data_IF_150213025745
#
_entry.id   IF_150213025745
#
_cell.length_a   1.000
_cell.length_b   1.000
_cell.length_c   1.000
_cell.angle_alpha   90.00
_cell.angle_beta   90.00
_cell.angle_gamma   90.00
#
_symmetry.space_group_name_H-M   'P 1'
#
loop_
_entity.id
_entity.type
_entity.pdbx_description
1 polymer ?
#
# COMPACT_ATOMS: atom_id res chain seq x y z
N UNK A 1 -13.56 12.33 -5.58
CA UNK A 1 -12.73 11.68 -5.03
C UNK A 1 -12.42 9.84 -5.88
N UNK A 2 -11.72 9.82 -5.80
CA UNK A 2 -11.13 8.54 -6.64
C UNK A 2 -9.79 8.27 -5.88
N UNK A 3 -9.39 6.57 -5.87
CA UNK A 3 -8.32 6.36 -5.60
C UNK A 3 -6.91 6.18 -6.86
N UNK A 4 -5.84 5.52 -6.99
CA UNK A 4 -4.78 5.84 -7.48
C UNK A 4 -5.06 4.95 -8.70
N UNK A 5 -5.90 4.19 -9.15
CA UNK A 5 -5.80 3.26 -10.41
C UNK A 5 -7.10 4.10 -10.92
N UNK A 6 -8.17 5.36 -10.33
CA UNK A 6 -9.11 5.95 -11.08
C UNK A 6 -8.38 7.20 -11.27
N UNK A 7 -7.21 7.82 -10.43
CA UNK A 7 -6.13 8.37 -11.11
C UNK A 7 -5.88 8.49 -12.32
N UNK A 8 -5.05 7.22 -12.21
CA UNK A 8 -4.45 6.82 -14.02
C UNK A 8 -5.35 6.70 -14.91
N UNK A 9 -6.26 6.69 -14.87
CA UNK A 9 -7.62 6.33 -16.20
C UNK A 9 -7.75 7.57 -16.52
N UNK A 10 -8.20 8.77 -15.44
CA UNK A 10 -8.28 10.15 -15.82
C UNK A 10 -6.83 10.54 -16.35
N UNK A 11 -5.84 10.07 -16.38
CA UNK A 11 -4.31 10.62 -17.20
C UNK A 11 -4.18 9.68 -17.80
N UNK A 12 -4.67 9.19 -18.34
CA UNK A 12 -4.58 8.08 -19.55
C UNK A 12 -5.54 8.80 -20.56
N UNK A 13 -6.82 9.21 -19.99
CA UNK A 13 -7.86 9.79 -20.97
C UNK A 13 -7.17 10.96 -21.62
N UNK A 14 -6.52 12.19 -20.72
CA UNK A 14 -6.07 13.37 -21.34
C UNK A 14 -4.52 13.77 -21.57
N UNK A 15 -3.43 12.33 -21.55
CA UNK A 15 -2.43 12.27 -22.00
C UNK A 15 -1.61 12.61 -23.58
N UNK A 16 -0.82 12.69 -23.87
CA UNK A 16 -0.44 12.70 -25.13
C UNK A 16 0.15 11.50 -25.74
N UNK A 17 1.28 10.80 -24.98
CA UNK A 17 2.05 9.85 -25.61
C UNK A 17 2.04 8.25 -24.89
N UNK A 18 1.88 7.05 -25.85
CA UNK A 18 1.39 5.75 -25.65
C UNK A 18 1.34 5.13 -24.31
N UNK A 19 0.12 4.37 -24.03
CA UNK A 19 -0.89 3.61 -24.96
C UNK A 19 -2.04 4.88 -24.43
N UNK A 20 -2.32 5.90 -23.77
CA UNK A 20 -3.12 6.14 -23.09
C UNK A 20 -2.92 7.86 -22.86
N UNK A 21 -3.40 8.38 -23.86
CA UNK A 21 -3.06 9.97 -23.81
C UNK A 21 -4.30 10.38 -25.25
N UNK A 22 -5.60 10.18 -25.40
CA UNK A 22 -6.55 10.05 -26.15
C UNK A 22 -6.49 11.63 -26.60
N UNK A 23 -7.23 11.95 -25.74
CA UNK A 23 -8.20 13.51 -25.24
C UNK A 23 -6.96 14.93 -26.68
N UNK A 24 -5.17 14.22 -25.52
CA UNK A 24 -4.21 15.66 -26.78
C UNK A 24 -3.86 15.21 -27.47
N UNK A 25 -3.94 13.91 -27.94
CA UNK A 25 -3.96 13.43 -29.60
C UNK A 25 -4.94 13.47 -30.24
N UNK A 26 -6.22 14.33 -29.68
CA UNK A 26 -7.04 14.69 -30.77
C UNK A 26 -8.03 13.51 -31.01
N UNK A 27 -8.19 12.47 -29.66
CA UNK A 27 -10.03 11.78 -29.58
C UNK A 27 -10.56 12.99 -28.84
N UNK A 28 -11.88 12.37 -29.33
CA UNK A 28 -12.96 13.29 -28.75
C UNK A 28 -13.68 12.43 -27.73
N UNK A 29 -12.81 10.98 -27.68
CA UNK A 29 -13.35 10.31 -25.84
C UNK A 29 -12.42 9.57 -26.11
N UNK A 30 -12.39 8.89 -24.61
CA UNK A 30 -11.48 7.88 -24.28
C UNK A 30 -11.81 6.68 -24.48
N UNK A 31 -11.12 5.67 -24.96
CA UNK A 31 -11.22 3.95 -25.26
C UNK A 31 -11.90 3.56 -24.47
N UNK A 32 -11.82 3.83 -23.00
CA UNK A 32 -12.12 2.99 -21.76
C UNK A 32 -13.24 4.22 -21.27
N UNK A 33 -14.44 4.17 -21.33
CA UNK A 33 -15.20 5.64 -20.89
C UNK A 33 -14.54 5.23 -19.45
N UNK A 34 -15.16 6.12 -18.42
CA UNK A 34 -15.12 6.27 -17.26
C UNK A 34 -17.05 6.02 -17.31
N UNK A 35 -16.92 4.40 -15.96
CA UNK A 35 -18.28 4.47 -15.52
C UNK A 35 -18.14 4.61 -13.98
N UNK A 36 -19.49 5.60 -13.25
CA UNK A 36 -19.52 6.13 -12.51
C UNK A 36 -20.74 5.24 -11.55
N UNK A 37 -20.84 3.84 -11.65
CA UNK A 37 -21.89 3.17 -11.18
C UNK A 37 -20.90 3.04 -9.69
N UNK A 38 -21.12 3.22 -9.14
CA UNK A 38 -21.02 3.31 -7.59
C UNK A 38 -21.36 2.88 -6.73
N UNK A 39 -22.34 2.92 -6.93
CA UNK A 39 -23.85 1.56 -6.65
C UNK A 39 -23.70 0.10 -6.00
N UNK A 40 -22.49 -0.01 -7.12
CA UNK A 40 -21.64 -1.24 -6.98
C UNK A 40 -21.34 -1.91 -5.94
N UNK A 41 -20.81 -0.80 -5.27
CA UNK A 41 -20.07 -0.67 -3.73
C UNK A 41 -21.43 -0.39 -2.42
N UNK A 42 -22.06 -0.28 -3.06
CA UNK A 42 -23.09 -0.04 -2.18
C UNK A 42 -23.39 -0.97 -1.24
N UNK A 43 -23.67 -0.42 0.73
CA UNK A 43 -23.93 -1.58 1.40
C UNK A 43 -25.27 -2.39 1.27
N UNK A 44 -25.50 -3.23 1.99
CA UNK A 44 -26.38 -4.12 1.97
C UNK A 44 -27.58 -3.44 2.12
N UNK A 45 -28.71 -4.06 2.05
CA UNK A 45 -30.18 -3.66 2.22
C UNK A 45 -30.15 -3.35 3.74
N UNK A 46 -29.66 -4.51 4.18
CA UNK A 46 -29.89 -4.69 5.85
C UNK A 46 -27.95 -5.11 6.28
N UNK A 47 -27.04 -3.68 6.45
CA UNK A 47 -25.69 -3.87 6.79
C UNK A 47 -25.59 -4.77 7.96
N UNK A 48 -24.51 -5.88 7.54
CA UNK A 48 -23.99 -7.00 8.29
C UNK A 48 -22.99 -6.93 8.27
N UNK A 49 -22.03 -6.67 9.70
CA UNK A 49 -20.68 -7.07 9.53
C UNK A 49 -20.69 -8.54 9.96
N UNK A 50 -19.75 -9.01 8.97
CA UNK A 50 -19.79 -11.22 8.98
C UNK A 50 -18.20 -10.97 9.60
N UNK A 51 -17.27 -10.19 9.06
CA UNK A 51 -15.96 -10.37 9.69
C UNK A 51 -15.55 -9.13 10.89
N UNK A 52 -14.66 -9.70 11.86
CA UNK A 52 -13.72 -8.39 12.90
C UNK A 52 -12.82 -7.75 11.73
N UNK A 53 -13.09 -6.51 11.99
CA UNK A 53 -12.12 -5.56 11.16
C UNK A 53 -11.17 -4.49 11.81
N UNK A 54 -10.51 -5.61 12.20
CA UNK A 54 -9.51 -4.79 13.49
C UNK A 54 -8.54 -3.20 13.09
N UNK A 55 -8.93 -3.33 11.55
CA UNK A 55 -7.94 -2.04 11.32
C UNK A 55 -8.85 -0.51 11.96
N UNK A 56 -10.20 -0.86 12.19
CA UNK A 56 -11.01 0.16 12.63
C UNK A 56 -10.77 -0.07 14.13
N UNK A 57 -10.14 -0.79 14.86
CA UNK A 57 -10.53 -0.83 16.45
C UNK A 57 -10.12 -0.05 17.36
N UNK A 58 -10.60 0.63 18.46
CA UNK A 58 -10.81 1.61 19.05
C UNK A 58 -9.17 1.41 19.76
N UNK A 59 -8.22 2.11 19.31
CA UNK A 59 -7.14 1.70 20.59
C UNK A 59 -7.06 2.70 21.20
N UNK A 60 -7.12 2.08 22.89
CA UNK A 60 -6.64 3.34 23.69
C UNK A 60 -5.74 4.03 23.37
N UNK A 61 -5.38 4.91 23.22
CA UNK A 61 -4.08 5.66 23.37
C UNK A 61 -3.17 5.17 24.40
N UNK A 62 -2.20 4.36 23.84
CA UNK A 62 -1.23 4.38 25.06
C UNK A 62 0.11 5.21 24.79
N UNK A 63 -0.11 6.39 25.67
CA UNK A 63 0.98 7.35 25.62
C UNK A 63 2.42 7.71 24.78
N UNK A 64 2.52 6.26 23.98
CA UNK A 64 3.64 6.35 24.07
C UNK A 64 4.23 6.84 22.37
N UNK A 65 3.36 6.83 21.54
CA UNK A 65 3.33 7.46 19.89
C UNK A 65 3.63 9.09 19.73
N UNK A 66 3.12 9.55 20.69
CA UNK A 66 3.33 11.38 20.24
C UNK A 66 4.98 11.85 20.00
N UNK A 67 5.99 11.13 20.97
CA UNK A 67 7.19 11.78 21.22
C UNK A 67 8.01 10.84 20.10
N UNK A 68 8.08 9.95 19.40
CA UNK A 68 8.42 8.98 18.51
C UNK A 68 8.25 9.77 17.48
N UNK A 69 7.14 9.97 16.71
CA UNK A 69 6.74 10.54 15.47
C UNK A 69 6.97 11.99 15.03
N UNK A 70 7.74 12.68 15.85
CA UNK A 70 8.22 13.97 15.57
C UNK A 70 9.87 13.59 14.89
N UNK A 71 10.78 12.88 15.65
CA UNK A 71 12.27 12.52 14.80
C UNK A 71 12.38 11.64 13.59
N UNK A 72 10.88 11.29 13.30
CA UNK A 72 11.23 10.47 11.77
C UNK A 72 11.03 11.53 10.86
N UNK A 73 12.36 10.88 9.92
CA UNK A 73 12.93 11.45 8.44
C UNK A 73 12.33 10.10 7.35
N UNK A 74 11.81 11.06 6.30
CA UNK A 74 11.27 10.65 5.02
C UNK A 74 12.53 9.98 4.23
N UNK A 75 12.68 9.19 3.88
CA UNK A 75 13.78 8.14 2.92
C UNK A 75 13.39 7.98 2.51
N UNK A 76 14.17 8.08 1.22
CA UNK A 76 13.72 6.98 -0.29
C UNK A 76 14.94 5.58 -0.31
N UNK A 77 14.47 4.37 -0.66
CA UNK A 77 15.42 3.53 -0.62
C UNK A 77 15.45 2.62 -1.72
N UNK A 78 16.60 2.50 -2.99
CA UNK A 78 15.89 1.66 -3.53
C UNK A 78 16.44 -0.28 -3.93
N UNK A 79 15.57 -0.70 -4.14
CA UNK A 79 15.55 -2.06 -4.05
C UNK A 79 15.33 -2.56 -5.10
N UNK A 80 16.64 -2.98 -6.01
CA UNK A 80 16.76 -3.76 -7.49
C UNK A 80 16.78 -5.67 -7.42
N UNK A 81 16.61 -5.75 -8.30
CA UNK A 81 16.39 -7.37 -8.64
C UNK A 81 17.35 -8.40 -7.56
N UNK A 82 18.60 -8.24 -7.41
CA UNK A 82 19.72 -7.89 -6.55
C UNK A 82 19.43 -8.63 -5.32
N UNK A 83 19.03 -6.77 -4.48
CA UNK A 83 18.56 -7.20 -3.13
C UNK A 83 17.36 -7.75 -2.77
N UNK A 84 16.35 -7.57 -3.85
CA UNK A 84 15.15 -8.67 -3.60
C UNK A 84 15.25 -10.29 -3.92
N UNK A 85 16.58 -10.72 -4.36
CA UNK A 85 16.82 -12.04 -4.72
C UNK A 85 17.60 -12.44 -3.74
N UNK A 86 18.28 -11.29 -2.92
CA UNK A 86 19.28 -11.67 -1.82
C UNK A 86 18.13 -11.71 -0.13
N UNK A 87 17.28 -11.38 -0.15
CA UNK A 87 16.12 -11.23 1.02
C UNK A 87 15.70 -12.93 0.71
N UNK A 88 15.12 -13.04 -0.15
CA UNK A 88 14.36 -13.99 -0.73
C UNK A 88 14.99 -15.55 -0.55
N UNK A 89 16.60 -15.12 -0.88
CA UNK A 89 17.27 -16.19 -0.23
C UNK A 89 17.06 -16.43 1.09
N UNK A 90 16.63 -15.87 2.10
CA UNK A 90 16.61 -16.07 3.46
C UNK A 90 15.61 -16.48 3.78
N UNK A 91 14.60 -16.94 2.95
CA UNK A 91 13.28 -17.62 3.05
C UNK A 91 13.37 -19.06 2.59
N UNK A 92 12.48 -20.08 3.16
CA UNK A 92 12.09 -20.84 3.00
C UNK A 92 12.20 -21.07 1.19
N UNK A 93 12.25 -22.33 0.27
CA UNK A 93 11.58 -22.74 -0.49
C UNK A 93 10.20 -22.41 -1.36
N UNK A 94 9.69 -22.77 -0.05
CA UNK A 94 8.24 -22.69 -0.90
C UNK A 94 7.53 -21.06 -0.78
N UNK A 95 8.04 -20.71 -0.04
CA UNK A 95 7.92 -19.36 0.09
C UNK A 95 8.64 -18.49 -1.26
N UNK A 96 9.37 -18.83 -2.00
CA UNK A 96 10.26 -18.06 -3.04
C UNK A 96 8.66 -17.38 -4.27
N UNK A 97 7.89 -17.88 -4.43
CA UNK A 97 6.94 -17.54 -5.23
C UNK A 97 5.92 -16.43 -4.39
N UNK A 98 6.59 -15.89 -3.53
CA UNK A 98 5.70 -14.94 -2.43
C UNK A 98 5.95 -13.22 -3.49
N UNK A 99 5.33 -12.64 -3.84
CA UNK A 99 5.33 -11.42 -4.59
C UNK A 99 6.22 -10.60 -4.16
N UNK A 100 6.99 -9.68 -4.79
CA UNK A 100 8.03 -9.01 -4.20
C UNK A 100 7.26 -7.42 -3.06
N UNK A 101 6.40 -7.37 -3.39
CA UNK A 101 5.38 -6.49 -2.16
C UNK A 101 5.45 -7.26 -1.03
N UNK A 102 5.09 -8.76 -1.00
CA UNK A 102 4.78 -9.19 0.59
C UNK A 102 6.49 -9.60 1.05
N UNK A 103 7.05 -9.60 0.14
CA UNK A 103 8.68 -10.17 0.65
C UNK A 103 9.18 -9.07 0.96
N UNK A 104 9.13 -7.87 0.65
CA UNK A 104 9.59 -6.58 0.97
C UNK A 104 9.03 -6.01 2.33
N UNK A 105 7.71 -5.82 2.21
CA UNK A 105 7.07 -5.51 3.13
C UNK A 105 7.50 -6.37 4.53
N UNK A 106 7.41 -7.58 4.19
CA UNK A 106 7.78 -8.51 5.30
C UNK A 106 9.01 -7.57 6.32
N UNK A 107 9.95 -7.59 5.41
CA UNK A 107 11.39 -7.26 5.76
C UNK A 107 11.13 -5.62 6.41
N UNK A 108 10.32 -5.20 5.77
CA UNK A 108 10.66 -3.71 6.15
C UNK A 108 9.92 -3.17 7.07
N UNK A 109 8.39 -3.66 7.53
CA UNK A 109 7.96 -3.90 8.58
C UNK A 109 8.43 -4.67 9.73
N UNK A 110 9.22 -5.85 9.52
CA UNK A 110 10.05 -6.13 10.83
C UNK A 110 11.42 -4.72 10.98
N UNK A 111 12.15 -4.14 10.10
CA UNK A 111 13.26 -3.48 10.16
C UNK A 111 12.69 -2.36 11.25
N UNK A 112 11.18 -2.03 10.55
CA UNK A 112 10.57 -0.58 11.12
C UNK A 112 10.34 -1.15 12.65
N UNK A 113 9.44 -2.22 12.93
CA UNK A 113 9.66 -1.87 14.48
C UNK A 113 10.77 -2.89 15.49
N UNK A 114 12.13 -2.78 14.72
CA UNK A 114 13.39 -3.29 15.28
C UNK A 114 13.86 -1.34 15.52
N UNK A 115 13.50 -0.56 14.61
CA UNK A 115 14.05 0.67 14.86
C UNK A 115 13.84 1.54 15.80
N UNK A 116 11.76 1.58 15.94
CA UNK A 116 11.03 2.06 16.56
C UNK A 116 11.12 1.29 18.20
N UNK A 117 11.73 0.28 18.35
CA UNK A 117 12.28 -0.30 20.11
C UNK A 117 10.82 -0.12 21.00
N UNK A 118 9.65 -0.47 20.35
CA UNK A 118 8.93 -1.29 21.31
C UNK A 118 8.85 -2.08 22.63
N UNK A 119 8.05 -2.24 23.34
CA UNK A 119 8.22 -3.22 24.31
C UNK A 119 7.72 -4.70 23.73
N UNK A 120 8.19 -5.69 23.81
CA UNK A 120 8.13 -7.44 23.21
C UNK A 120 6.28 -7.43 23.50
N UNK A 121 5.59 -6.90 24.59
CA UNK A 121 3.99 -7.27 24.28
C UNK A 121 3.24 -6.21 23.30
N UNK A 122 4.03 -5.09 23.43
CA UNK A 122 3.08 -4.01 22.78
C UNK A 122 2.78 -4.48 20.93
N UNK A 123 1.27 -4.44 20.82
CA UNK A 123 0.77 -4.65 19.58
C UNK A 123 1.73 -3.87 18.36
N UNK A 124 1.89 -4.51 17.11
CA UNK A 124 2.31 -3.34 16.03
C UNK A 124 1.63 -4.11 14.87
N UNK A 125 0.90 -3.26 14.01
CA UNK A 125 0.38 -2.99 13.12
C UNK A 125 1.05 -3.18 11.59
N UNK A 126 0.62 -3.70 10.58
CA UNK A 126 0.97 -3.37 9.45
C UNK A 126 -0.10 -3.12 8.61
N UNK A 127 -0.64 -1.98 7.65
CA UNK A 127 -1.55 -1.81 7.42
C UNK A 127 -1.67 -1.77 5.67
N UNK A 128 -2.27 -1.98 5.18
CA UNK A 128 -2.02 -1.93 3.50
C UNK A 128 -3.29 -2.15 2.99
N UNK A 129 -3.74 -1.16 1.60
CA UNK A 129 -4.31 -1.42 0.36
C UNK A 129 -4.51 -2.45 -0.58
N UNK A 130 -5.47 -2.83 -0.77
CA UNK A 130 -6.29 -3.66 -1.56
C UNK A 130 -6.67 -3.54 -2.63
N UNK A 131 -6.89 -3.23 -4.39
CA UNK A 131 -7.23 -3.30 -5.12
C UNK A 131 -8.38 -4.50 -5.40
N UNK A 132 -9.57 -4.16 -4.93
CA UNK A 132 -10.75 -5.16 -4.61
C UNK A 132 -11.72 -5.08 -6.40
N UNK A 133 -10.99 -4.33 -7.27
CA UNK A 133 -11.55 -3.76 -8.65
C UNK A 133 -12.16 -5.53 -8.84
N UNK A 134 -11.35 -6.61 -9.11
CA UNK A 134 -11.33 -7.90 -9.33
C UNK A 134 -11.94 -8.75 -8.63
N UNK A 135 -12.31 -8.62 -7.17
CA UNK A 135 -12.91 -9.12 -6.38
C UNK A 135 -14.26 -9.36 -6.07
N UNK A 136 -14.70 -7.85 -6.80
CA UNK A 136 -16.36 -7.39 -6.72
C UNK A 136 -16.41 -7.65 -8.89
N UNK A 137 -15.88 -8.07 -9.42
CA UNK A 137 -15.71 -8.63 -11.09
C UNK A 137 -16.47 -6.83 -11.42
N UNK A 138 -15.33 -5.51 -10.66
CA UNK A 138 -15.91 -4.28 -10.86
C UNK A 138 -15.68 -3.56 -12.64
N UNK A 139 -16.61 -3.46 -13.27
CA UNK A 139 -16.46 -3.08 -14.43
C UNK A 139 -14.90 -2.09 -15.03
N UNK A 140 -14.76 -3.04 -16.31
CA UNK A 140 -13.46 -2.00 -16.98
C UNK A 140 -14.33 -0.62 -16.94
N UNK A 141 -13.25 0.16 -16.71
CA UNK A 141 -13.39 1.88 -16.69
C UNK A 141 -14.31 2.38 -15.35
N UNK A 142 -14.49 1.03 -14.20
CA UNK A 142 -15.04 1.58 -13.07
C UNK A 142 -14.33 3.05 -12.08
N UNK A 143 -14.90 4.16 -12.13
CA UNK A 143 -14.35 5.44 -11.61
C UNK A 143 -15.03 5.65 -10.48
N UNK A 144 -13.56 5.21 -9.17
CA UNK A 144 -14.32 5.68 -7.89
C UNK A 144 -13.48 4.36 -6.58
N UNK A 145 -13.02 4.91 -5.98
CA UNK A 145 -12.17 4.02 -4.93
C UNK A 145 -13.09 2.95 -5.41
N UNK A 146 -11.63 1.39 -5.37
CA UNK A 146 -11.81 0.21 -5.52
C UNK A 146 -11.10 -0.33 -4.72
N UNK A 147 -11.29 0.61 -3.40
CA UNK A 147 -9.72 0.05 -2.45
C UNK A 147 -10.12 -0.79 -1.39
N UNK A 148 -9.90 -1.68 -0.19
CA UNK A 148 -9.97 -2.20 0.54
C UNK A 148 -8.62 -1.88 1.63
N UNK A 149 -8.66 -2.20 3.06
CA UNK A 149 -7.72 -2.11 4.12
C UNK A 149 -7.61 -3.39 4.48
N UNK A 150 -6.55 -4.02 4.57
CA UNK A 150 -6.21 -5.49 5.49
C UNK A 150 -5.20 -4.80 6.25
N UNK A 151 -5.08 -5.99 7.59
CA UNK A 151 -4.36 -5.44 8.84
C UNK A 151 -3.68 -6.67 8.91
N UNK A 152 -2.42 -6.83 9.08
CA UNK A 152 -1.84 -7.76 9.83
C UNK A 152 -1.24 -7.12 11.47
N UNK A 153 -1.54 -8.15 12.19
CA UNK A 153 -1.28 -7.57 13.38
C UNK A 153 -0.48 -8.78 14.45
N UNK A 154 0.24 -8.01 15.52
CA UNK A 154 1.41 -9.19 15.99
C UNK A 154 1.74 -8.50 17.12
N UNK A 155 2.43 -9.26 18.26
CA UNK A 155 3.70 -8.61 19.26
C UNK A 155 4.64 -7.78 18.42
N UNK A 156 5.25 -7.17 19.08
CA UNK A 156 7.07 -6.10 18.70
C UNK A 156 8.05 -7.55 19.07
N UNK A 157 7.92 -8.19 19.86
CA UNK A 157 8.71 -9.34 20.09
C UNK A 157 8.92 -10.46 19.22
N UNK A 158 7.00 -10.79 19.26
CA UNK A 158 6.94 -11.60 17.91
C UNK A 158 7.68 -11.81 16.32
N UNK A 159 7.12 -10.44 16.30
CA UNK A 159 7.47 -9.82 14.88
C UNK A 159 9.76 -9.83 15.22
N UNK A 160 10.12 -9.18 15.87
CA UNK A 160 11.30 -9.07 15.78
C UNK A 160 12.03 -10.46 15.83
N UNK A 161 12.06 -11.63 16.72
CA UNK A 161 12.53 -12.57 17.47
C UNK A 161 12.20 -13.73 16.16
N UNK A 162 10.73 -14.10 15.33
CA UNK A 162 10.73 -14.76 15.03
C UNK A 162 11.87 -14.63 13.21
N UNK A 163 12.03 -15.68 12.66
CA UNK A 163 12.40 -15.22 11.01
C UNK A 163 11.80 -14.84 9.94
N UNK A 164 12.18 -14.09 9.00
CA UNK A 164 11.53 -13.17 7.86
C UNK A 164 10.17 -13.94 7.49
N UNK A 165 9.93 -15.36 7.51
CA UNK A 165 9.08 -15.78 7.20
C UNK A 165 7.42 -16.10 7.87
N UNK A 166 7.90 -15.69 9.08
CA UNK A 166 6.74 -15.17 9.87
C UNK A 166 5.85 -14.18 9.91
N UNK A 167 6.75 -12.89 9.56
CA UNK A 167 5.87 -11.93 9.15
C UNK A 167 5.62 -12.00 7.33
N UNK A 168 6.10 -12.67 6.91
CA UNK A 168 5.47 -12.87 5.49
C UNK A 168 3.98 -13.82 5.63
N UNK A 169 4.10 -14.67 6.69
CA UNK A 169 2.99 -15.68 6.48
C UNK A 169 1.74 -14.77 7.23
N UNK A 170 2.07 -13.61 7.62
CA UNK A 170 0.85 -12.80 8.60
C UNK A 170 0.16 -12.16 7.07
N UNK A 171 1.64 -11.63 6.48
CA UNK A 171 1.21 -10.87 5.63
C UNK A 171 0.21 -11.56 4.26
N UNK A 172 0.63 -12.76 3.85
CA UNK A 172 -0.34 -13.37 2.86
C UNK A 172 -1.41 -13.53 3.57
N UNK A 173 -1.81 -14.06 5.33
CA UNK A 173 -3.07 -14.29 5.71
C UNK A 173 -4.08 -13.85 5.46
N UNK A 174 -3.22 -11.99 5.71
CA UNK A 174 -4.23 -10.72 6.00
C UNK A 174 -4.70 -10.51 4.39
N UNK A 175 -3.92 -10.86 3.50
CA UNK A 175 -4.10 -10.52 2.22
C UNK A 175 -5.55 -11.07 1.86
N UNK A 176 -5.03 -12.75 2.04
CA UNK A 176 -5.72 -13.54 1.20
C UNK A 176 -7.31 -13.69 1.96
N UNK A 177 -7.25 -13.11 3.23
CA UNK A 177 -8.46 -13.08 4.16
C UNK A 177 -9.49 -11.95 3.74
N UNK A 178 -9.32 -11.09 2.65
CA UNK A 178 -10.04 -10.28 1.41
C UNK A 178 -10.55 -10.64 0.71
N UNK A 179 -11.56 -11.48 0.75
CA UNK A 179 -12.40 -12.21 0.17
C UNK A 179 -13.59 -10.65 -0.27
N UNK A 180 -14.71 -11.48 -1.21
CA UNK A 180 -15.63 -10.42 -1.37
C UNK A 180 -16.45 -10.07 -0.71
N UNK A 181 -17.20 -11.16 0.32
CA UNK A 181 -17.64 -11.04 1.54
C UNK A 181 -17.18 -9.83 2.80
N UNK A 182 -15.63 -10.35 2.76
CA UNK A 182 -15.06 -9.21 3.90
C UNK A 182 -15.04 -7.78 3.39
N UNK A 183 -14.80 -7.57 2.01
CA UNK A 183 -14.96 -6.56 1.96
C UNK A 183 -16.69 -5.99 1.93
N UNK A 184 -17.81 -6.81 1.45
CA UNK A 184 -19.26 -6.52 2.22
C UNK A 184 -19.40 -6.06 3.06
N UNK A 185 -18.77 -7.01 4.20
CA UNK A 185 -18.73 -6.71 5.27
C UNK A 185 -18.31 -5.37 6.10
N UNK A 186 -16.95 -5.14 5.16
CA UNK A 186 -16.11 -3.54 5.57
C UNK A 186 -17.10 -2.21 5.20
N UNK A 187 -18.13 -2.61 3.88
CA UNK A 187 -18.89 -1.52 3.38
C UNK A 187 -19.66 -1.47 4.11
N UNK A 188 -20.47 -2.27 4.76
CA UNK A 188 -21.98 -2.65 5.97
C UNK A 188 -21.41 -2.19 6.99
N UNK A 189 -19.76 -2.24 7.74
CA UNK A 189 -19.78 -1.45 8.75
C UNK A 189 -19.04 -0.07 9.06
N UNK A 190 -19.09 0.43 7.67
CA UNK A 190 -17.89 1.63 7.50
C UNK A 190 -19.42 2.46 6.99
N UNK A 191 -21.35 2.06 6.93
CA UNK A 191 -22.08 2.35 6.93
C UNK A 191 -22.47 2.69 8.25
N UNK A 192 -22.32 1.78 9.45
CA UNK A 192 -22.77 1.31 10.38
C UNK A 192 -22.29 2.28 11.77
N UNK A 193 -20.76 2.21 11.42
CA UNK A 193 -19.83 3.10 12.10
C UNK A 193 -19.82 4.97 11.69
N UNK A 194 -20.32 5.62 10.87
CA UNK A 194 -20.13 6.59 10.05
C UNK A 194 -18.83 6.38 9.42
N UNK A 195 -18.28 5.67 9.16
CA UNK A 195 -16.59 5.81 8.67
C UNK A 195 -15.83 6.30 9.42
N UNK A 196 -15.30 5.21 10.59
CA UNK A 196 -13.95 5.45 11.31
C UNK A 196 -12.82 6.01 11.14
N UNK A 197 -12.47 6.54 11.89
CA UNK A 197 -10.69 6.18 11.55
C UNK A 197 -10.07 4.90 11.25
N UNK A 198 -8.78 4.93 10.97
CA UNK A 198 -7.90 3.50 10.65
C UNK A 198 -7.19 3.68 12.08
N UNK A 199 -7.19 2.84 12.97
CA UNK A 199 -5.86 2.58 13.96
C UNK A 199 -4.72 2.86 13.14
N UNK A 200 -4.23 4.02 14.12
CA UNK A 200 -2.49 4.59 13.49
C UNK A 200 -1.74 3.93 14.75
N UNK A 201 -1.94 3.86 15.70
CA UNK A 201 -0.85 3.17 16.71
C UNK A 201 -0.11 2.03 16.63
N UNK A 202 1.48 2.38 16.46
CA UNK A 202 1.82 1.41 16.43
C UNK A 202 2.08 0.64 15.08
N UNK A 203 1.78 1.56 13.55
CA UNK A 203 1.02 0.92 12.41
C UNK A 203 2.36 1.28 11.48
N UNK A 204 2.42 0.38 10.70
CA UNK A 204 3.09 0.73 9.94
C UNK A 204 2.30 0.28 8.32
N UNK A 205 2.20 1.43 8.00
CA UNK A 205 1.06 1.49 6.81
C UNK A 205 2.15 1.40 5.45
N UNK A 206 1.76 0.44 4.51
CA UNK A 206 1.97 0.87 2.85
C UNK A 206 1.13 0.64 1.97
N UNK A 207 1.40 1.50 0.55
CA UNK A 207 1.14 1.73 -0.50
C UNK A 207 1.93 1.08 -1.94
N UNK A 208 1.15 0.33 -2.48
CA UNK A 208 1.98 -0.20 -3.61
C UNK A 208 1.57 0.54 -5.00
N UNK A 209 2.06 1.70 -5.35
CA UNK A 209 1.73 2.81 -6.39
C UNK A 209 2.51 2.18 -7.41
N UNK A 210 3.18 1.15 -7.33
CA UNK A 210 3.81 0.65 -8.53
C UNK A 210 2.91 0.61 -9.96
N UNK A 211 2.02 -0.44 -10.13
CA UNK A 211 1.09 -0.21 -11.00
C UNK A 211 0.58 1.22 -11.81
N UNK A 212 0.34 2.22 -11.43
CA UNK A 212 0.39 3.25 -11.81
C UNK A 212 1.39 3.97 -12.91
N UNK A 213 2.26 3.72 -12.62
CA UNK A 213 3.54 4.19 -13.71
C UNK A 213 3.27 5.47 -13.82
N UNK A 214 3.24 6.28 -13.09
CA UNK A 214 3.86 7.88 -13.33
C UNK A 214 4.59 8.11 -14.07
N UNK A 215 5.85 7.16 -14.29
CA UNK A 215 6.96 7.63 -15.63
C UNK A 215 6.54 7.52 -16.71
N UNK A 216 5.37 7.08 -16.80
CA UNK A 216 4.81 6.61 -18.42
C UNK A 216 3.68 7.52 -18.84
N UNK A 217 3.69 8.59 -17.93
CA UNK A 217 2.76 9.61 -18.61
C UNK A 217 3.60 10.55 -19.03
N UNK A 218 3.72 11.29 -20.41
CA UNK A 218 3.52 12.22 -21.15
C UNK A 218 2.66 13.21 -21.22
N UNK A 219 2.35 14.57 -21.79
CA UNK A 219 1.77 15.48 -21.92
C UNK A 219 1.64 16.11 -22.79
N UNK A 220 2.74 16.15 -23.90
CA UNK A 220 3.56 16.52 -25.10
C UNK A 220 4.84 16.96 -24.55
N UNK A 221 5.05 17.11 -23.75
CA UNK A 221 6.32 17.67 -23.17
C UNK A 221 7.61 16.37 -22.95
N UNK A 222 7.24 15.53 -23.14
CA UNK A 222 8.25 14.29 -22.88
C UNK A 222 7.53 12.86 -21.74
N UNK A 223 8.58 12.38 -21.58
CA UNK A 223 7.83 11.24 -20.49
C UNK A 223 8.47 12.09 -18.79
N UNK A 224 7.73 11.87 -17.79
CA UNK A 224 7.46 12.21 -16.76
C UNK A 224 9.05 11.87 -15.94
N UNK A 225 9.82 12.94 -15.54
CA UNK A 225 11.14 12.08 -14.96
C UNK A 225 10.96 11.41 -13.73
N UNK A 226 9.94 11.82 -13.08
CA UNK A 226 9.82 11.16 -11.56
C UNK A 226 8.25 11.66 -11.63
N UNK A 227 7.80 10.67 -10.62
CA UNK A 227 6.20 10.74 -10.22
C UNK A 227 5.89 9.71 -9.02
N UNK A 228 5.52 10.05 -8.14
CA UNK A 228 5.81 9.51 -6.65
C UNK A 228 4.42 10.54 -5.53
N UNK A 229 4.40 9.93 -4.46
CA UNK A 229 3.29 10.79 -3.68
C UNK A 229 4.10 11.82 -3.31
N UNK A 230 3.40 13.38 -3.28
CA UNK A 230 3.12 13.79 -1.95
C UNK A 230 3.06 13.96 -1.11
N UNK A 231 3.20 14.80 0.22
CA UNK A 231 3.42 14.47 2.04
C UNK A 231 1.86 14.66 1.93
N UNK A 232 1.50 13.13 2.90
CA UNK A 232 -0.47 13.30 2.82
C UNK A 232 -0.47 13.72 4.49
N UNK A 233 -0.17 13.55 5.46
CA UNK A 233 -0.14 13.89 6.50
C UNK A 233 1.25 15.09 7.10
N UNK A 234 0.35 16.73 7.39
CA UNK A 234 1.33 17.45 8.42
C UNK A 234 2.36 16.51 9.09
N UNK A 235 1.84 15.82 9.88
CA UNK A 235 2.70 15.22 11.07
C UNK A 235 3.51 14.16 10.62
N UNK A 236 4.42 14.26 10.55
CA UNK A 236 5.96 12.89 10.13
C UNK A 236 5.80 11.64 10.76
N UNK A 237 6.06 10.84 9.88
CA UNK A 237 5.83 9.18 10.13
C UNK A 237 4.01 9.05 10.39
N UNK A 238 3.46 9.64 10.19
CA UNK A 238 1.80 9.11 9.46
C UNK A 238 2.01 8.95 7.96
N UNK A 239 2.75 9.13 6.95
CA UNK A 239 2.98 9.19 5.76
C UNK A 239 2.95 7.12 5.66
N UNK A 240 2.29 7.44 4.80
CA UNK A 240 2.25 5.64 4.18
C UNK A 240 3.93 5.42 3.84
N UNK A 241 4.41 4.29 3.85
CA UNK A 241 5.52 3.63 2.92
C UNK A 241 4.65 3.65 1.59
N UNK A 242 5.39 3.86 0.45
CA UNK A 242 4.90 3.93 -0.86
C UNK A 242 6.10 3.43 -1.60
N UNK A 243 5.53 2.58 -2.52
CA UNK A 243 6.32 1.79 -3.40
C UNK A 243 6.34 1.59 -4.84
N UNK A 244 7.36 2.92 -5.14
CA UNK A 244 7.57 3.16 -6.27
C UNK A 244 8.48 2.90 -7.69
N UNK A 245 7.87 2.57 -8.85
CA UNK A 245 9.14 1.62 -10.01
C UNK A 245 10.28 2.53 -10.13
N UNK A 246 10.72 1.86 -9.71
CA UNK A 246 12.70 1.86 -10.22
C UNK A 246 12.83 2.04 -11.28
N UNK A 247 12.90 3.05 -11.91
CA UNK A 247 13.57 3.48 -13.24
C UNK A 247 15.04 2.78 -13.12
N UNK A 248 15.28 1.87 -13.71
CA UNK A 248 17.62 1.47 -14.21
C UNK A 248 17.36 2.20 -15.17
N UNK A 249 18.94 2.78 -15.51
CA UNK A 249 19.68 4.13 -16.38
C UNK A 249 19.48 3.42 -17.40
N UNK A 250 19.57 1.91 -17.67
CA UNK A 250 19.49 1.18 -19.31
C UNK A 250 17.86 1.26 -19.76
N UNK A 251 16.45 1.75 -19.31
CA UNK A 251 15.67 1.63 -19.94
C UNK A 251 14.75 0.30 -19.37
N UNK A 252 14.91 -0.38 -19.47
CA UNK A 252 14.53 -2.06 -19.13
C UNK A 252 13.51 -2.25 -17.58
N UNK A 253 12.60 -2.07 -18.31
CA UNK A 253 11.34 -2.13 -16.93
C UNK A 253 11.10 -3.14 -15.93
N UNK A 254 11.07 -2.40 -14.51
CA UNK A 254 10.59 -3.79 -13.37
C UNK A 254 10.82 -4.91 -12.91
N UNK A 255 11.98 -4.69 -12.38
CA UNK A 255 12.60 -5.53 -10.92
C UNK A 255 12.27 -5.17 -9.90
N UNK A 256 12.62 -3.95 -9.76
CA UNK A 256 12.91 -3.01 -8.30
C UNK A 256 12.16 -2.04 -7.74
N UNK A 257 11.86 -1.49 -6.47
CA UNK A 257 11.11 -0.40 -5.83
C UNK A 257 12.01 0.38 -5.20
N UNK A 258 11.31 1.80 -5.53
CA UNK A 258 11.72 2.76 -4.42
C UNK A 258 10.52 2.95 -3.64
N UNK A 259 10.77 2.95 -2.21
CA UNK A 259 10.54 2.54 -0.90
C UNK A 259 10.52 4.15 -0.68
N UNK A 260 9.63 4.50 -0.15
CA UNK A 260 9.57 6.23 0.34
C UNK A 260 9.07 5.48 1.85
N UNK A 261 9.83 5.93 2.67
CA UNK A 261 9.38 5.36 4.43
C UNK A 261 10.33 6.25 5.15
N UNK A 262 9.20 6.29 6.31
CA UNK A 262 9.66 7.07 7.52
C UNK A 262 10.20 6.40 8.40
N UNK A 263 12.25 6.71 9.16
CA UNK A 263 12.30 5.94 9.64
C UNK A 263 12.78 7.17 10.72
N UNK A 264 12.78 6.86 12.05
CA UNK A 264 13.77 7.25 13.36
C UNK A 264 14.97 7.84 12.76
N UNK A 265 15.26 9.46 13.27
CA UNK A 265 17.06 10.09 12.83
C UNK A 265 17.80 8.78 13.46
N UNK A 266 18.72 8.81 12.76
CA UNK A 266 20.09 7.98 13.81
C UNK A 266 20.06 6.59 13.71
N UNK A 267 18.57 5.90 13.46
CA UNK A 267 18.13 4.49 13.45
C UNK A 267 18.34 3.91 11.96
N UNK A 268 19.01 3.74 10.76
CA UNK A 268 18.75 3.17 9.94
C UNK A 268 19.72 1.56 10.35
N UNK A 269 18.90 0.78 10.13
CA UNK A 269 19.66 -0.77 10.48
C UNK A 269 20.52 -0.67 9.63
N UNK A 270 22.03 -1.35 9.84
CA UNK A 270 23.13 -1.22 9.01
C UNK A 270 23.03 -2.66 8.42
N UNK A 271 22.07 -3.64 9.03
CA UNK A 271 21.38 -4.80 8.78
C UNK A 271 20.89 -4.92 6.64
N UNK A 272 20.72 -3.67 6.23
CA UNK A 272 20.17 -3.66 4.72
C UNK A 272 21.30 -3.08 3.47
N UNK A 273 22.39 -3.37 4.56
CA UNK A 273 23.72 -3.27 3.20
C UNK A 273 23.88 -4.81 2.78
#
# INVERSE_FOLDING_TARGET
MSDGMSILQFMNAVGHSMPVGEMAQGASAPSIPPLWQRELLNARNTPQVTFTHHEFDKVVESKVCASSLHDMACNCFSFGPTQISAIRKKLPHHLHKSSTFEVLTACLWRCHTIAIQLDSEDEVHLIFDINVRNKFNLPIGYYGNGIAVSLALTTAGKLCQNPLEYALELIKSAKNNVTEEYVRSLIDLLVIKGRPFLTMVNSYFVSDITRIRFEALDFGLGKAAFGGPGKIFPEPGLDPANYMPMKNSQGGGNYGANVLANFSHGKICEGAR
#
